data_IF_838434872148
#
_entry.id   IF_838434872148
#
_cell.length_a   1.000
_cell.length_b   1.000
_cell.length_c   1.000
_cell.angle_alpha   90.00
_cell.angle_beta   90.00
_cell.angle_gamma   90.00
#
_symmetry.space_group_name_H-M   'P 1'
#
loop_
_entity.id
_entity.type
_entity.pdbx_description
1 polymer ?
#
# COMPACT_ATOMS: atom_id res chain seq x y z
N UNK A 1 51.84 17.34 19.56
CA UNK A 1 51.55 18.98 19.90
C UNK A 1 50.30 19.52 19.92
N UNK A 2 50.05 20.01 20.78
CA UNK A 2 48.90 19.92 21.60
C UNK A 2 47.81 20.96 20.97
N UNK A 3 46.86 20.25 21.02
CA UNK A 3 45.29 21.01 20.60
C UNK A 3 44.40 22.14 21.46
N UNK A 4 45.31 22.93 21.96
CA UNK A 4 44.69 24.17 23.37
C UNK A 4 45.53 24.70 22.67
N UNK A 5 44.62 26.63 22.10
CA UNK A 5 44.99 27.72 22.17
C UNK A 5 44.67 28.45 20.69
N UNK A 6 42.98 28.74 20.73
CA UNK A 6 42.57 29.82 19.96
C UNK A 6 41.08 30.41 20.45
N UNK A 7 41.35 30.71 21.97
CA UNK A 7 40.34 31.54 22.14
C UNK A 7 40.63 33.12 23.01
N UNK A 8 40.20 34.30 21.95
CA UNK A 8 41.13 35.16 22.30
C UNK A 8 40.19 36.46 21.74
N UNK A 9 39.66 37.14 22.24
CA UNK A 9 38.65 38.55 22.13
C UNK A 9 38.37 38.83 21.05
N UNK A 10 36.88 39.05 21.06
CA UNK A 10 36.57 40.32 20.39
C UNK A 10 35.06 40.58 21.16
N UNK A 11 35.29 41.47 21.92
CA UNK A 11 34.24 42.20 21.98
C UNK A 11 33.63 43.50 21.32
N UNK A 12 32.44 42.85 20.86
CA UNK A 12 31.51 43.86 20.11
C UNK A 12 30.24 44.63 21.19
N UNK A 13 30.39 45.42 20.57
CA UNK A 13 29.49 46.95 21.86
C UNK A 13 27.61 46.45 21.27
N UNK A 14 27.01 45.84 22.27
CA UNK A 14 25.75 46.05 21.96
C UNK A 14 24.91 47.39 22.03
N UNK A 15 24.32 47.57 20.96
CA UNK A 15 23.36 48.36 20.51
C UNK A 15 21.78 47.60 20.47
N UNK A 16 21.10 48.25 21.88
CA UNK A 16 20.10 47.55 21.73
C UNK A 16 18.91 48.02 20.81
N UNK A 17 18.73 46.93 19.92
CA UNK A 17 17.42 47.56 18.66
C UNK A 17 16.13 46.93 19.54
N UNK A 18 14.74 47.72 19.67
CA UNK A 18 13.91 47.25 20.22
C UNK A 18 12.92 45.89 19.53
N UNK A 19 13.13 44.83 20.26
CA UNK A 19 12.71 43.63 19.91
C UNK A 19 11.24 43.28 19.31
N UNK A 20 11.32 43.12 17.60
CA UNK A 20 10.11 42.90 17.39
C UNK A 20 10.24 41.10 17.60
N UNK A 21 9.11 40.83 18.23
CA UNK A 21 9.07 39.32 18.61
C UNK A 21 8.12 38.79 17.33
N UNK A 22 9.22 38.35 16.33
CA UNK A 22 8.48 37.30 15.40
C UNK A 22 8.33 36.19 16.37
N UNK A 23 6.99 36.28 16.56
CA UNK A 23 6.64 34.73 17.14
C UNK A 23 6.37 34.09 15.25
N UNK A 24 7.06 33.56 15.41
CA UNK A 24 6.85 32.17 14.57
C UNK A 24 5.59 30.98 14.94
N UNK A 25 4.47 31.86 14.47
CA UNK A 25 2.84 30.86 14.75
C UNK A 25 3.57 29.51 14.27
N UNK A 26 4.07 28.76 14.65
CA UNK A 26 4.04 27.54 14.07
C UNK A 26 2.99 27.15 13.69
N UNK A 27 2.78 27.39 11.67
CA UNK A 27 1.52 26.77 11.35
C UNK A 27 0.94 25.40 12.09
N UNK A 28 0.31 25.09 12.56
CA UNK A 28 -0.37 23.77 12.99
C UNK A 28 -0.55 22.92 12.06
N UNK A 29 0.64 21.84 11.68
CA UNK A 29 0.15 21.44 10.54
C UNK A 29 -1.65 21.00 10.54
N UNK A 30 -2.07 21.26 9.49
CA UNK A 30 -3.52 20.82 8.93
C UNK A 30 -3.69 19.26 9.27
N UNK A 31 -4.39 18.79 10.47
CA UNK A 31 -5.04 17.55 10.70
C UNK A 31 -5.56 16.64 9.69
N UNK A 32 -4.69 15.46 9.10
CA UNK A 32 -5.12 14.48 8.33
C UNK A 32 -6.72 14.76 8.07
N UNK A 33 -7.39 14.77 7.32
CA UNK A 33 -9.20 14.71 7.50
C UNK A 33 -9.69 13.66 7.94
N UNK A 34 -8.67 12.22 7.41
CA UNK A 34 -9.14 10.28 8.04
C UNK A 34 -9.09 10.62 9.58
N UNK A 35 -7.87 11.87 10.43
CA UNK A 35 -7.65 11.49 11.96
C UNK A 35 -8.83 12.24 12.67
N UNK A 36 -9.85 13.26 11.71
CA UNK A 36 -10.87 13.89 12.80
C UNK A 36 -11.25 12.72 13.86
N UNK A 37 -11.43 13.44 14.90
CA UNK A 37 -11.23 12.94 16.30
C UNK A 37 -10.24 11.83 16.85
N UNK A 38 -9.37 12.34 16.86
CA UNK A 38 -7.83 12.19 17.25
C UNK A 38 -7.04 12.96 17.18
N UNK A 39 -7.39 14.51 17.36
CA UNK A 39 -6.64 16.17 17.14
C UNK A 39 -6.15 15.60 18.61
N UNK A 40 -6.24 15.85 19.19
CA UNK A 40 -5.33 15.30 20.90
C UNK A 40 -4.01 14.77 20.54
N UNK A 41 -4.33 13.68 20.60
CA UNK A 41 -3.69 12.64 19.92
C UNK A 41 -2.68 12.98 18.78
N UNK A 42 -3.08 13.47 17.84
CA UNK A 42 -2.42 13.56 16.90
C UNK A 42 -1.26 15.02 17.43
N UNK A 43 -1.69 15.99 18.14
CA UNK A 43 -1.06 16.60 18.65
C UNK A 43 0.26 16.29 19.29
N UNK A 44 -0.10 15.76 20.01
CA UNK A 44 1.45 14.74 21.02
C UNK A 44 1.94 13.83 20.60
N UNK A 45 1.57 12.75 19.49
CA UNK A 45 1.79 12.15 18.81
C UNK A 45 1.17 11.79 17.45
N UNK A 46 1.57 11.93 16.13
CA UNK A 46 0.88 11.80 15.21
C UNK A 46 0.89 10.57 14.45
N UNK A 47 1.95 9.68 14.98
CA UNK A 47 2.02 8.28 14.53
C UNK A 47 1.36 7.62 15.76
N UNK A 48 1.40 7.33 16.63
CA UNK A 48 0.29 7.23 18.04
C UNK A 48 -1.12 7.19 17.09
N UNK A 49 -1.79 8.59 17.00
CA UNK A 49 -3.04 8.68 16.55
C UNK A 49 -3.66 8.09 14.86
N UNK A 50 -2.37 7.71 14.35
CA UNK A 50 -2.49 6.92 12.91
C UNK A 50 -2.86 5.70 13.36
N UNK A 51 -2.10 4.86 14.08
CA UNK A 51 -2.07 3.43 15.18
C UNK A 51 -3.62 3.65 15.42
N UNK A 52 -3.87 4.29 16.50
CA UNK A 52 -5.00 4.16 17.15
C UNK A 52 -6.95 4.44 16.29
N UNK A 53 -6.45 5.42 15.09
CA UNK A 53 -6.80 5.49 14.02
C UNK A 53 -7.34 4.08 13.36
N UNK A 54 -6.26 3.48 12.72
CA UNK A 54 -6.17 2.67 12.23
C UNK A 54 -6.96 0.93 12.64
N UNK A 55 -6.50 0.95 14.01
CA UNK A 55 -6.94 0.02 15.32
C UNK A 55 -8.65 0.11 15.08
N UNK A 56 -9.36 1.13 14.79
CA UNK A 56 -10.69 1.44 14.42
C UNK A 56 -11.40 1.37 13.56
N UNK A 57 -10.55 1.42 12.42
CA UNK A 57 -11.05 1.94 11.02
C UNK A 57 -11.70 0.70 10.39
N UNK A 58 -11.11 -0.70 10.96
CA UNK A 58 -11.74 -1.99 10.90
C UNK A 58 -12.17 -2.33 9.36
N UNK A 59 -12.36 -1.62 8.15
CA UNK A 59 -12.48 -2.13 6.96
C UNK A 59 -12.29 -1.34 5.87
N UNK A 60 -11.86 -1.45 4.98
CA UNK A 60 -11.43 -0.61 4.04
C UNK A 60 -11.34 -1.45 2.25
N UNK A 61 -11.30 -1.07 1.68
CA UNK A 61 -11.22 -0.80 0.09
C UNK A 61 -9.94 -1.10 -0.63
N UNK A 62 -9.76 -2.65 -1.21
CA UNK A 62 -8.43 -2.63 -1.83
C UNK A 62 -8.71 -2.60 -3.37
N UNK A 63 -7.82 -2.09 -4.13
CA UNK A 63 -7.70 -1.91 -5.81
C UNK A 63 -6.64 -2.33 -6.33
N UNK A 64 -6.54 -3.55 -6.92
CA UNK A 64 -5.78 -4.03 -8.08
C UNK A 64 -5.82 -3.59 -9.14
N UNK A 65 -5.23 -2.22 -9.81
CA UNK A 65 -5.58 -1.70 -11.11
C UNK A 65 -3.64 -1.63 -11.65
N UNK A 66 -3.98 -1.38 -12.71
CA UNK A 66 -2.76 -1.48 -13.80
C UNK A 66 -2.98 -2.02 -14.63
N UNK A 67 -1.93 -2.02 -16.15
CA UNK A 67 -1.79 -2.62 -17.41
C UNK A 67 -2.38 -4.07 -17.96
N UNK A 68 -2.56 -4.87 -16.60
CA UNK A 68 -2.86 -6.20 -16.63
C UNK A 68 -4.32 -6.13 -16.95
N UNK A 69 -5.04 -5.18 -16.23
CA UNK A 69 -6.63 -5.09 -16.28
C UNK A 69 -6.96 -5.06 -17.94
N UNK A 70 -6.27 -4.43 -18.66
CA UNK A 70 -6.37 -4.76 -19.92
C UNK A 70 -6.82 -5.89 -20.98
N UNK A 71 -5.80 -6.47 -20.30
CA UNK A 71 -5.56 -8.31 -20.81
C UNK A 71 -6.61 -9.04 -20.37
N UNK A 72 -7.73 -9.15 -19.06
CA UNK A 72 -8.55 -9.31 -18.07
C UNK A 72 -8.40 -11.08 -17.94
N UNK A 73 -6.69 -11.06 -17.21
CA UNK A 73 -6.33 -12.39 -17.22
C UNK A 73 -5.73 -12.09 -15.51
N UNK A 74 -5.87 -11.59 -14.74
CA UNK A 74 -5.75 -11.50 -13.94
C UNK A 74 -3.83 -10.01 -13.20
N UNK A 75 -3.93 -10.06 -12.62
CA UNK A 75 -2.26 -9.13 -12.24
C UNK A 75 -0.76 -10.14 -12.52
N UNK A 76 -1.00 -11.52 -12.48
CA UNK A 76 0.50 -12.00 -12.93
C UNK A 76 0.39 -12.43 -14.16
N UNK A 77 -0.35 -11.52 -15.26
CA UNK A 77 -0.53 -12.24 -16.56
C UNK A 77 1.11 -12.08 -17.34
N UNK A 78 2.01 -10.98 -16.90
CA UNK A 78 2.81 -11.07 -17.68
C UNK A 78 4.11 -11.85 -17.50
N UNK A 79 3.71 -12.32 -16.29
CA UNK A 79 4.82 -13.57 -15.52
C UNK A 79 4.19 -14.87 -15.59
N UNK A 80 2.91 -15.27 -16.39
CA UNK A 80 2.35 -16.82 -16.69
C UNK A 80 2.38 -16.92 -17.63
N UNK A 81 2.36 -16.08 -18.60
CA UNK A 81 2.25 -16.21 -19.87
C UNK A 81 3.81 -15.58 -20.75
N UNK A 82 4.82 -15.25 -19.97
CA UNK A 82 5.92 -14.87 -20.24
C UNK A 82 5.98 -13.91 -21.57
N UNK A 83 5.17 -13.20 -21.05
CA UNK A 83 5.04 -11.85 -21.99
C UNK A 83 6.35 -11.09 -22.02
N UNK A 84 6.87 -10.64 -23.17
CA UNK A 84 8.13 -10.37 -23.09
C UNK A 84 7.59 -8.94 -22.74
N UNK A 85 9.18 -7.70 -22.21
CA UNK A 85 8.95 -6.74 -21.72
C UNK A 85 8.96 -5.51 -22.32
N UNK A 86 9.53 -5.98 -23.69
CA UNK A 86 9.31 -4.78 -25.02
C UNK A 86 7.48 -4.50 -25.56
N UNK A 87 7.21 -5.84 -25.40
CA UNK A 87 5.86 -6.41 -25.71
C UNK A 87 4.98 -5.82 -24.94
N UNK A 88 5.21 -6.36 -23.53
CA UNK A 88 4.14 -5.39 -22.39
C UNK A 88 4.24 -4.02 -22.20
N UNK A 89 5.51 -3.34 -22.43
CA UNK A 89 5.46 -2.10 -22.15
C UNK A 89 4.40 -1.18 -23.21
N UNK A 90 4.33 -1.86 -24.48
CA UNK A 90 3.17 -0.80 -25.35
C UNK A 90 2.00 -0.91 -24.93
N UNK A 91 1.65 -2.20 -24.17
CA UNK A 91 0.13 -1.43 -23.30
C UNK A 91 -0.05 -0.64 -22.46
N UNK A 92 1.04 0.35 -22.36
CA UNK A 92 1.23 1.89 -21.67
C UNK A 92 0.43 2.73 -22.56
N UNK A 93 0.78 2.43 -24.49
CA UNK A 93 0.17 3.41 -25.59
C UNK A 93 -1.18 2.95 -25.72
N UNK A 94 -1.90 2.33 -25.14
CA UNK A 94 -3.63 2.13 -25.38
C UNK A 94 -4.33 2.40 -23.92
N UNK A 95 -3.13 2.46 -22.56
CA UNK A 95 -3.76 2.81 -21.37
C UNK A 95 -5.05 3.63 -21.34
N UNK A 96 -6.19 3.85 -21.46
CA UNK A 96 -6.96 4.51 -20.93
C UNK A 96 -8.40 4.37 -19.78
N UNK A 97 -8.32 4.52 -18.55
CA UNK A 97 -9.45 4.69 -17.97
C UNK A 97 -9.95 5.65 -17.85
N UNK A 98 -11.10 5.62 -18.83
CA UNK A 98 -11.76 6.91 -19.22
C UNK A 98 -13.22 6.60 -18.06
N UNK A 99 -13.24 5.49 -17.68
CA UNK A 99 -14.33 5.56 -16.72
C UNK A 99 -13.78 5.42 -14.81
N UNK A 100 -12.51 5.38 -15.27
CA UNK A 100 -12.11 5.57 -12.85
C UNK A 100 -12.58 6.93 -13.06
N UNK A 101 -13.74 6.81 -12.20
CA UNK A 101 -13.81 8.25 -11.04
C UNK A 101 -13.73 8.05 -9.58
N UNK A 102 -12.67 9.20 -9.04
CA UNK A 102 -12.40 8.77 -7.91
C UNK A 102 -12.93 9.02 -6.84
N UNK A 103 -13.62 10.06 -7.37
CA UNK A 103 -15.00 10.21 -6.12
C UNK A 103 -15.71 9.12 -6.30
N UNK A 104 -16.56 8.67 -6.94
CA UNK A 104 -17.38 7.34 -7.32
C UNK A 104 -16.83 6.13 -6.35
N UNK A 105 -15.53 6.17 -6.45
CA UNK A 105 -15.10 5.04 -5.72
C UNK A 105 -14.82 5.69 -4.58
N UNK A 106 -14.43 6.24 -3.74
CA UNK A 106 -14.58 7.21 -2.46
C UNK A 106 -15.62 6.87 -2.09
N UNK A 107 -16.85 7.72 -2.69
CA UNK A 107 -18.95 7.29 -2.02
C UNK A 107 -18.95 5.69 -2.06
N UNK A 108 -18.15 5.05 -2.92
CA UNK A 108 -18.73 3.43 -2.83
C UNK A 108 -18.27 3.12 -1.25
N UNK A 109 -16.95 3.25 -1.26
CA UNK A 109 -16.24 2.82 0.25
C UNK A 109 -16.79 3.22 1.17
N UNK A 110 -17.29 4.82 1.15
CA UNK A 110 -18.20 4.85 2.11
C UNK A 110 -19.34 4.79 2.07
N UNK A 111 -20.14 4.30 0.86
CA UNK A 111 -21.48 3.45 1.10
C UNK A 111 -21.00 1.76 1.53
N UNK A 112 -20.06 1.01 1.57
CA UNK A 112 -19.68 -0.29 2.28
C UNK A 112 -19.42 0.05 3.45
N UNK A 113 -19.24 1.29 4.23
CA UNK A 113 -19.05 1.50 5.71
C UNK A 113 -16.68 1.17 5.60
N UNK A 114 -16.50 1.41 4.48
CA UNK A 114 -15.56 1.24 4.49
C UNK A 114 -14.55 2.51 5.40
N UNK A 115 -13.12 2.62 5.76
CA UNK A 115 -12.82 3.96 6.47
C UNK A 115 -11.43 4.15 5.65
N UNK A 116 -11.33 3.55 5.23
CA UNK A 116 -10.00 3.72 3.92
C UNK A 116 -10.11 2.99 2.75
N UNK A 117 -9.26 3.25 1.74
CA UNK A 117 -8.74 2.62 0.32
C UNK A 117 -6.97 2.32 0.17
N UNK A 118 -6.89 1.50 -0.26
CA UNK A 118 -5.32 1.05 -0.61
C UNK A 118 -5.53 0.85 -2.07
N UNK A 119 -4.48 1.07 -3.03
CA UNK A 119 -4.84 1.37 -4.68
C UNK A 119 -3.35 0.87 -4.57
N UNK A 120 -3.24 0.13 -5.55
CA UNK A 120 -1.83 -0.50 -6.43
C UNK A 120 -1.14 0.81 -6.94
N UNK A 121 0.14 1.60 -6.69
CA UNK A 121 0.24 2.85 -7.25
C UNK A 121 1.36 2.25 -8.12
N UNK A 122 2.21 0.95 -8.09
CA UNK A 122 3.17 0.39 -9.08
C UNK A 122 2.69 -1.05 -8.35
N UNK A 123 2.29 -2.03 -9.34
CA UNK A 123 2.32 -3.10 -9.29
C UNK A 123 3.66 -3.62 -9.40
N UNK A 124 3.40 -5.25 -9.56
CA UNK A 124 5.05 -6.20 -10.55
C UNK A 124 5.30 -5.67 -11.63
N UNK A 125 4.47 -5.43 -12.31
CA UNK A 125 4.18 -5.14 -13.71
C UNK A 125 5.35 -3.80 -13.91
N UNK A 126 5.90 -2.91 -13.06
CA UNK A 126 6.27 -1.81 -12.58
C UNK A 126 5.48 -0.65 -13.52
N UNK A 127 4.40 -0.82 -13.67
CA UNK A 127 3.30 0.18 -14.14
C UNK A 127 3.21 1.32 -12.95
N UNK A 128 3.19 2.70 -13.56
CA UNK A 128 2.48 3.62 -12.25
C UNK A 128 1.86 4.37 -12.52
N UNK A 129 0.63 3.81 -11.56
CA UNK A 129 -0.37 4.90 -11.40
C UNK A 129 -0.55 6.49 -11.20
N UNK A 130 0.59 6.97 -11.23
CA UNK A 130 0.72 8.35 -10.23
C UNK A 130 2.10 9.07 -11.17
N UNK A 131 2.32 10.76 -10.93
CA UNK A 131 2.65 11.54 -12.11
C UNK A 131 4.25 10.99 -11.13
N UNK A 132 5.43 10.37 -12.25
CA UNK A 132 6.75 10.21 -11.98
C UNK A 132 8.15 10.53 -12.13
N UNK A 133 8.65 11.14 -12.43
CA UNK A 133 10.14 11.38 -12.98
C UNK A 133 10.83 10.28 -12.99
N UNK A 134 10.42 9.43 -12.04
CA UNK A 134 11.54 8.23 -12.43
C UNK A 134 11.88 7.46 -13.39
N UNK A 135 10.98 7.25 -14.46
CA UNK A 135 10.22 6.73 -15.89
C UNK A 135 9.07 7.18 -16.20
N UNK A 136 9.13 7.15 -17.49
CA UNK A 136 7.86 7.53 -18.70
C UNK A 136 6.56 6.20 -18.67
N UNK A 137 7.41 5.18 -18.15
CA UNK A 137 6.41 3.93 -17.71
C UNK A 137 4.91 4.45 -16.72
N UNK A 138 4.54 5.32 -17.17
CA UNK A 138 3.18 5.62 -15.69
C UNK A 138 1.88 5.91 -16.45
N UNK A 139 0.74 6.51 -15.76
CA UNK A 139 -0.51 6.76 -16.73
C UNK A 139 -0.34 8.09 -16.98
N UNK A 140 0.26 9.10 -16.80
CA UNK A 140 0.37 10.39 -17.01
C UNK A 140 1.55 10.57 -18.30
N UNK A 141 2.36 9.73 -18.79
CA UNK A 141 2.94 9.37 -20.21
C UNK A 141 2.27 8.63 -20.90
N UNK A 142 0.74 8.15 -20.42
CA UNK A 142 0.26 7.40 -21.25
C UNK A 142 -0.85 8.05 -22.10
N UNK A 143 -2.01 7.70 -22.89
CA UNK A 143 -2.96 8.50 -23.66
C UNK A 143 -3.86 8.63 -22.49
N UNK A 144 -3.97 8.09 -21.38
CA UNK A 144 -4.72 8.77 -19.86
C UNK A 144 -4.45 10.27 -19.74
N UNK A 145 -3.50 10.63 -19.88
CA UNK A 145 -2.94 11.68 -19.44
C UNK A 145 -3.00 12.56 -17.79
N UNK A 146 -3.28 11.15 -16.96
CA UNK A 146 -3.60 11.49 -15.55
C UNK A 146 -2.75 10.66 -14.31
N UNK A 147 -3.03 10.99 -13.41
CA UNK A 147 -2.42 11.33 -12.02
C UNK A 147 -3.37 10.27 -11.53
N UNK A 148 -3.97 8.92 -11.26
CA UNK A 148 -5.01 8.42 -10.93
C UNK A 148 -4.95 8.09 -9.30
N UNK A 149 -3.53 8.33 -8.98
CA UNK A 149 -3.14 8.44 -7.43
C UNK A 149 -3.83 9.47 -6.60
N UNK A 150 -2.88 11.44 -7.53
CA UNK A 150 -3.62 12.40 -6.97
C UNK A 150 -5.13 12.47 -7.22
N UNK A 151 -5.54 12.11 -8.09
CA UNK A 151 -7.46 12.02 -8.14
C UNK A 151 -8.02 11.48 -6.70
N UNK A 152 -7.06 10.38 -7.01
CA UNK A 152 -7.77 9.44 -5.89
C UNK A 152 -7.29 9.84 -4.00
N UNK A 153 -6.51 10.40 -4.20
CA UNK A 153 -6.01 11.42 -3.31
C UNK A 153 -6.60 12.45 -2.54
N UNK A 154 -7.12 13.41 -3.47
CA UNK A 154 -8.02 14.75 -3.59
C UNK A 154 -9.59 13.58 -3.18
N UNK A 155 -9.87 12.84 -3.38
CA UNK A 155 -11.41 12.26 -3.11
C UNK A 155 -11.34 11.71 -1.98
N UNK A 156 -10.20 10.86 -2.08
CA UNK A 156 -10.43 10.73 0.19
C UNK A 156 -10.03 11.37 0.86
N UNK A 157 -9.17 13.07 0.83
CA UNK A 157 -9.50 13.33 1.73
C UNK A 157 -10.49 14.06 1.71
N UNK A 158 -10.75 14.63 0.56
CA UNK A 158 -12.46 15.47 0.70
C UNK A 158 -13.48 14.60 1.38
N UNK A 159 -13.35 13.43 1.13
CA UNK A 159 -14.55 12.66 2.01
C UNK A 159 -14.26 12.07 3.77
N UNK A 160 -12.69 12.51 3.93
CA UNK A 160 -12.35 11.68 5.29
C UNK A 160 -11.71 10.24 5.54
N UNK A 161 -11.66 9.62 3.94
CA UNK A 161 -10.74 8.41 3.82
C UNK A 161 -9.55 8.20 3.97
N UNK A 162 -8.71 7.45 4.62
CA UNK A 162 -7.61 7.31 4.51
C UNK A 162 -7.21 6.71 3.68
N UNK A 163 -5.85 7.34 3.04
CA UNK A 163 -5.48 6.53 1.69
C UNK A 163 -3.97 5.64 1.52
N UNK A 164 -4.29 4.75 1.88
CA UNK A 164 -3.00 3.68 1.45
C UNK A 164 -1.89 3.81 0.00
N UNK A 165 -1.43 3.92 -0.24
CA UNK A 165 -0.68 3.47 -1.76
C UNK A 165 0.01 2.05 -1.36
N UNK A 166 -0.20 1.02 -1.78
CA UNK A 166 0.01 -0.31 -2.46
C UNK A 166 1.51 0.02 -2.93
N UNK A 167 2.92 -0.85 -2.87
CA UNK A 167 3.71 -0.29 -3.27
C UNK A 167 4.21 -1.80 -3.71
N UNK A 168 4.87 -2.19 -4.90
CA UNK A 168 5.44 -3.48 -5.56
C UNK A 168 6.74 -3.06 -5.13
N UNK A 169 7.56 -3.31 -3.83
CA UNK A 169 8.90 -3.30 -3.18
C UNK A 169 9.54 -4.30 -3.56
N UNK A 170 9.34 -5.30 -3.56
CA UNK A 170 10.38 -6.56 -3.93
C UNK A 170 10.07 -7.42 -4.99
N UNK A 171 9.36 -6.92 -6.20
CA UNK A 171 9.12 -7.39 -7.34
C UNK A 171 8.96 -6.41 -8.33
N UNK A 172 9.74 -6.54 -9.47
CA UNK A 172 9.38 -5.09 -10.56
C UNK A 172 10.01 -5.46 -11.68
N UNK A 173 8.90 -6.80 -12.66
CA UNK A 173 9.46 -7.08 -13.83
C UNK A 173 9.80 -6.39 -15.05
N UNK A 174 9.74 -5.24 -14.70
CA UNK A 174 9.66 -4.13 -15.89
C UNK A 174 11.54 -3.10 -15.67
N UNK A 175 11.51 -3.11 -14.35
CA UNK A 175 13.02 -2.63 -14.03
C UNK A 175 13.81 -2.98 -14.20
N UNK A 176 15.24 -2.46 -15.20
CA UNK A 176 16.50 -2.96 -15.53
C UNK A 176 17.18 -3.54 -14.73
N UNK A 177 17.32 -2.82 -13.25
CA UNK A 177 17.73 -3.64 -12.33
C UNK A 177 17.84 -4.20 -11.25
N UNK A 178 16.55 -4.98 -11.19
CA UNK A 178 15.85 -5.54 -10.38
C UNK A 178 16.64 -6.82 -10.49
N UNK A 179 16.67 -7.69 -9.30
CA UNK A 179 17.58 -9.16 -9.78
C UNK A 179 17.42 -10.20 -10.21
N UNK A 180 18.20 -11.19 -10.83
CA UNK A 180 17.72 -12.27 -12.10
C UNK A 180 16.67 -13.41 -10.59
N UNK A 181 16.09 -14.18 -11.79
CA UNK A 181 15.92 -15.60 -10.79
C UNK A 181 16.41 -16.35 -10.54
N UNK A 182 17.77 -16.46 -11.27
CA UNK A 182 18.97 -17.16 -10.29
C UNK A 182 19.65 -16.73 -9.16
N UNK A 183 19.42 -15.53 -8.95
CA UNK A 183 19.88 -14.89 -7.61
C UNK A 183 19.39 -15.60 -6.58
N UNK A 184 17.91 -16.34 -6.27
CA UNK A 184 17.34 -16.87 -5.28
C UNK A 184 15.66 -16.70 -5.79
N UNK A 185 14.67 -16.54 -6.51
CA UNK A 185 13.80 -16.21 -6.21
C UNK A 185 12.93 -17.26 -7.96
N UNK A 186 12.12 -17.65 -8.33
CA UNK A 186 11.69 -18.35 -9.63
C UNK A 186 11.03 -16.97 -10.21
N UNK A 187 10.32 -16.34 -9.39
CA UNK A 187 9.46 -15.04 -10.05
C UNK A 187 9.80 -13.85 -9.92
N UNK A 188 11.40 -13.67 -9.34
CA UNK A 188 12.07 -12.42 -9.80
C UNK A 188 12.07 -11.55 -11.32
N UNK A 189 11.93 -12.47 -12.07
CA UNK A 189 11.14 -12.58 -13.51
C UNK A 189 10.49 -13.20 -13.98
N UNK A 190 10.12 -13.25 -15.23
CA UNK A 190 9.20 -14.46 -16.24
C UNK A 190 10.20 -15.32 -16.69
N UNK A 191 10.19 -16.32 -16.73
CA UNK A 191 11.13 -17.61 -17.46
C UNK A 191 10.84 -17.91 -19.10
N UNK A 192 11.48 -16.17 -19.46
CA UNK A 192 11.62 -16.22 -21.14
C UNK A 192 12.66 -17.43 -21.33
N UNK A 193 12.15 -18.15 -22.43
CA UNK A 193 12.97 -18.39 -23.60
C UNK A 193 14.37 -18.11 -23.68
N UNK A 194 14.18 -17.01 -24.15
CA UNK A 194 15.40 -16.18 -24.72
C UNK A 194 16.42 -14.74 -23.33
N UNK A 195 16.66 -14.55 -23.75
CA UNK A 195 17.44 -13.03 -22.87
C UNK A 195 16.38 -11.72 -22.96
N UNK A 196 15.99 -11.10 -21.98
CA UNK A 196 15.40 -9.57 -22.44
C UNK A 196 16.46 -8.87 -22.80
N UNK A 197 17.15 -7.72 -23.98
CA UNK A 197 17.62 -6.95 -23.56
C UNK A 197 17.97 -6.03 -22.89
N UNK A 198 16.63 -5.66 -22.14
CA UNK A 198 16.04 -4.92 -21.19
C UNK A 198 16.63 -5.02 -19.65
N UNK A 199 17.17 -6.40 -19.54
CA UNK A 199 17.29 -6.55 -17.87
C UNK A 199 18.94 -6.72 -17.91
N UNK A 200 19.25 -5.31 -16.98
CA UNK A 200 21.08 -4.88 -17.17
C UNK A 200 21.63 -5.75 -16.39
N UNK A 201 21.05 -5.65 -14.74
CA UNK A 201 21.10 -6.47 -13.43
C UNK A 201 22.33 -7.85 -13.83
N UNK A 202 23.13 -7.63 -13.55
CA UNK A 202 24.62 -8.29 -13.62
C UNK A 202 25.26 -9.11 -12.04
N UNK A 203 25.02 -8.43 -11.05
CA UNK A 203 26.03 -8.70 -9.88
C UNK A 203 24.86 -7.31 -8.47
N UNK A 204 24.90 -8.13 -7.37
CA UNK A 204 24.48 -7.60 -6.42
C UNK A 204 24.34 -6.03 -6.00
N UNK A 205 25.51 -5.08 -6.52
CA UNK A 205 25.86 -3.89 -6.45
C UNK A 205 24.81 -3.27 -7.41
N UNK A 206 24.56 -3.92 -8.35
CA UNK A 206 23.84 -3.12 -9.61
C UNK A 206 22.10 -2.98 -8.99
N UNK A 207 21.57 -4.02 -7.78
CA UNK A 207 20.59 -3.97 -7.26
C UNK A 207 20.36 -2.27 -6.40
N UNK A 208 21.37 -1.48 -6.23
CA UNK A 208 21.51 -0.34 -5.70
C UNK A 208 20.61 0.89 -6.35
N UNK A 209 20.67 0.54 -7.85
CA UNK A 209 19.89 1.45 -8.92
C UNK A 209 18.51 1.50 -8.37
N UNK A 210 17.87 0.01 -8.45
CA UNK A 210 16.62 0.00 -7.96
C UNK A 210 16.33 0.70 -6.85
N UNK A 211 16.92 0.21 -5.63
CA UNK A 211 16.94 1.02 -4.66
C UNK A 211 16.86 2.48 -4.80
N UNK A 212 17.53 2.95 -5.46
CA UNK A 212 17.21 4.55 -5.73
C UNK A 212 16.19 4.57 -6.17
N UNK A 213 16.24 4.32 -7.40
CA UNK A 213 14.28 4.31 -8.22
C UNK A 213 12.93 4.18 -6.84
N UNK A 214 13.61 3.10 -6.15
CA UNK A 214 12.46 3.08 -5.05
C UNK A 214 12.27 4.37 -4.51
N UNK A 215 13.03 4.52 -3.74
CA UNK A 215 13.37 5.99 -2.83
C UNK A 215 13.15 6.93 -3.53
N UNK A 216 13.53 7.67 -4.67
CA UNK A 216 12.94 8.58 -5.23
C UNK A 216 11.57 8.71 -5.94
N UNK A 217 10.72 7.22 -6.33
CA UNK A 217 9.21 7.01 -6.40
C UNK A 217 8.84 7.64 -4.96
N UNK A 218 9.47 6.75 -3.55
CA UNK A 218 8.73 7.13 -2.26
C UNK A 218 8.37 8.55 -1.86
N UNK A 219 9.47 9.42 -2.16
CA UNK A 219 9.53 11.04 -1.96
C UNK A 219 8.55 11.57 -2.66
N UNK A 220 8.52 11.13 -4.17
CA UNK A 220 7.36 11.45 -5.05
C UNK A 220 5.84 11.18 -4.51
N UNK A 221 5.51 10.12 -3.99
CA UNK A 221 4.40 9.90 -3.70
C UNK A 221 3.78 10.26 -2.01
N UNK A 222 5.13 10.79 -1.31
CA UNK A 222 5.03 10.88 0.30
C UNK A 222 4.71 12.53 0.63
N UNK A 223 5.60 13.44 -0.95
CA UNK A 223 5.21 14.52 -1.17
C UNK A 223 4.48 15.18 -2.03
N UNK A 224 3.94 14.68 -3.01
CA UNK A 224 2.84 15.32 -4.18
C UNK A 224 1.47 15.25 -3.44
N UNK A 225 0.95 14.58 -2.71
CA UNK A 225 -0.71 13.94 -2.61
C UNK A 225 -1.36 14.69 -1.17
N UNK A 226 -0.08 14.94 -0.16
CA UNK A 226 -0.50 15.34 0.75
C UNK A 226 -0.51 14.48 2.05
N UNK A 227 -1.24 13.80 3.07
CA UNK A 227 -0.98 13.47 3.89
C UNK A 227 -1.73 12.03 3.40
N UNK A 228 -0.66 10.86 3.84
CA UNK A 228 -1.16 9.73 3.24
C UNK A 228 -1.29 9.14 4.81
N UNK A 229 -2.18 7.63 4.61
CA UNK A 229 -2.55 6.49 6.43
C UNK A 229 -1.23 5.58 6.01
N UNK A 230 -0.80 5.34 4.86
CA UNK A 230 0.14 4.64 4.84
C UNK A 230 1.06 3.98 3.60
N UNK A 231 1.93 4.05 3.64
CA UNK A 231 2.44 2.81 2.64
C UNK A 231 2.30 0.97 2.92
N UNK A 232 1.68 0.76 1.75
CA UNK A 232 1.33 -1.02 2.21
C UNK A 232 2.52 -1.74 1.02
N UNK A 233 3.58 -1.96 1.44
CA UNK A 233 4.42 -2.49 0.85
C UNK A 233 4.19 -4.14 0.47
N UNK A 234 4.20 -4.92 -1.04
CA UNK A 234 4.15 -6.25 -1.31
C UNK A 234 5.48 -6.54 -1.46
N UNK A 235 6.26 -7.57 -0.04
CA UNK A 235 6.98 -8.26 -0.13
C UNK A 235 7.37 -9.57 -1.42
N UNK A 236 6.18 -9.94 -1.48
CA UNK A 236 5.85 -11.48 -2.20
C UNK A 236 7.13 -12.28 -1.59
N UNK A 237 7.96 -13.29 -2.31
CA UNK A 237 8.83 -13.21 -2.32
C UNK A 237 9.96 -13.18 -2.39
N UNK A 238 10.01 -12.30 -2.88
CA UNK A 238 11.50 -11.72 -3.18
C UNK A 238 12.21 -10.99 -2.56
N UNK A 239 11.79 -10.40 -1.52
CA UNK A 239 12.13 -9.72 0.08
C UNK A 239 13.07 -11.09 0.76
N UNK A 240 11.86 -12.20 1.23
CA UNK A 240 12.64 -12.81 1.79
C UNK A 240 13.58 -14.34 1.03
N UNK A 241 13.58 -14.35 -0.39
CA UNK A 241 14.96 -14.91 -0.76
C UNK A 241 16.33 -14.02 -0.82
N UNK A 242 15.97 -12.68 -0.80
CA UNK A 242 17.10 -11.94 -1.21
C UNK A 242 16.72 -10.46 0.41
N UNK A 243 16.86 -10.78 1.91
CA UNK A 243 16.48 -9.83 2.41
C UNK A 243 18.22 -8.54 2.59
N UNK A 244 19.40 -9.86 2.10
CA UNK A 244 20.18 -8.68 2.24
C UNK A 244 20.40 -7.38 0.94
N UNK A 245 19.75 -7.59 -0.14
CA UNK A 245 19.64 -6.08 -1.18
C UNK A 245 18.69 -4.96 -0.45
N UNK A 246 18.05 -5.62 0.31
CA UNK A 246 16.89 -4.77 0.49
C UNK A 246 16.64 -3.39 1.91
N UNK A 247 17.38 -2.63 1.96
CA UNK A 247 17.61 -1.78 3.05
C UNK A 247 16.54 -1.31 3.76
N UNK A 248 15.98 -1.67 4.24
CA UNK A 248 14.74 -1.75 5.35
C UNK A 248 14.90 -0.52 6.09
N UNK A 249 15.58 -0.18 7.05
CA UNK A 249 15.56 0.78 8.18
C UNK A 249 15.83 2.07 7.18
N UNK A 250 16.63 2.61 5.94
CA UNK A 250 16.80 3.58 5.71
C UNK A 250 15.61 3.73 5.06
N UNK A 251 14.70 2.71 4.31
CA UNK A 251 13.44 2.77 3.43
C UNK A 251 12.30 3.36 4.32
N UNK A 252 12.47 2.89 5.12
CA UNK A 252 10.81 3.23 6.50
C UNK A 252 11.25 4.48 7.21
N UNK A 253 12.69 4.66 7.20
CA UNK A 253 13.43 6.06 8.39
C UNK A 253 12.94 7.58 7.13
N UNK A 254 13.24 6.75 5.92
CA UNK A 254 12.48 8.03 4.73
C UNK A 254 11.48 8.21 4.87
N UNK A 255 10.61 7.35 4.76
CA UNK A 255 8.91 7.45 5.31
C UNK A 255 8.61 8.02 5.97
N UNK A 256 8.85 7.85 7.26
CA UNK A 256 8.66 8.76 8.41
C UNK A 256 9.58 10.04 8.40
N UNK A 257 10.59 10.48 7.84
CA UNK A 257 11.04 11.49 8.26
C UNK A 257 10.10 12.49 7.45
N UNK A 258 9.55 12.40 6.20
CA UNK A 258 8.57 12.63 5.09
C UNK A 258 7.09 12.95 5.86
N UNK A 259 6.51 11.81 6.08
CA UNK A 259 5.43 11.36 7.53
C UNK A 259 5.24 10.98 8.01
N UNK A 260 5.53 11.40 9.41
CA UNK A 260 5.48 10.65 10.87
C UNK A 260 4.41 10.01 11.30
N UNK A 261 2.87 10.48 10.34
CA UNK A 261 1.96 9.49 10.71
C UNK A 261 2.00 8.57 9.76
N UNK A 262 2.43 8.71 8.45
CA UNK A 262 2.09 7.47 7.68
C UNK A 262 2.37 5.94 8.49
N UNK A 263 1.58 5.19 8.39
CA UNK A 263 2.01 3.66 8.74
C UNK A 263 2.61 2.71 7.15
N UNK A 264 3.20 1.89 7.98
CA UNK A 264 4.29 1.19 7.30
C UNK A 264 3.55 -0.32 7.12
N UNK A 265 3.28 -1.18 6.08
CA UNK A 265 2.98 -2.53 6.41
C UNK A 265 3.61 -3.45 5.07
N UNK A 266 4.11 -4.50 5.48
CA UNK A 266 4.80 -5.30 4.97
C UNK A 266 4.24 -6.55 4.80
N UNK A 267 3.34 -6.97 4.36
CA UNK A 267 2.47 -8.35 4.39
C UNK A 267 2.70 -9.05 6.28
N UNK A 268 3.18 -10.13 5.71
CA UNK A 268 3.53 -10.96 7.66
C UNK A 268 4.93 -10.33 7.99
N UNK A 269 5.10 -9.07 7.34
CA UNK A 269 6.51 -8.44 8.11
C UNK A 269 8.09 -8.69 7.66
N UNK A 270 8.47 -7.96 7.90
CA UNK A 270 9.93 -8.29 7.06
C UNK A 270 11.27 -8.10 8.29
N UNK A 271 11.20 -6.90 8.87
CA UNK A 271 11.79 -7.26 10.17
C UNK A 271 11.50 -6.56 11.42
N UNK A 272 10.08 -6.64 11.75
CA UNK A 272 9.42 -6.56 12.53
C UNK A 272 9.23 -4.54 13.10
N UNK A 273 9.95 -3.90 12.04
CA UNK A 273 9.31 -2.20 12.41
C UNK A 273 8.10 -1.90 12.04
N UNK A 274 7.59 -2.67 11.14
CA UNK A 274 6.35 -2.31 10.57
C UNK A 274 5.31 -2.38 11.61
N UNK A 275 4.14 -1.31 10.96
CA UNK A 275 3.22 -0.79 12.12
C UNK A 275 2.08 -1.97 11.96
N UNK A 276 1.41 -3.07 11.22
CA UNK A 276 0.94 -3.74 10.99
C UNK A 276 1.53 -4.92 10.27
N UNK A 277 0.65 -6.27 10.37
CA UNK A 277 0.77 -7.17 9.86
C UNK A 277 -0.51 -7.35 8.87
N UNK A 278 -0.34 -7.86 7.21
CA UNK A 278 -1.28 -8.21 6.18
C UNK A 278 -1.03 -8.98 5.87
N UNK A 279 -1.16 -10.27 6.26
CA UNK A 279 -1.42 -11.86 5.70
C UNK A 279 -2.88 -11.93 4.96
N UNK A 280 -2.45 -12.38 4.16
CA UNK A 280 -3.50 -13.05 2.48
C UNK A 280 -4.44 -14.00 3.47
N UNK A 281 -5.68 -13.94 3.14
CA UNK A 281 -6.74 -14.71 3.29
C UNK A 281 -6.81 -15.07 4.70
N UNK A 282 -5.96 -15.66 4.95
CA UNK A 282 -5.81 -15.93 6.41
C UNK A 282 -4.85 -15.82 7.38
N UNK A 283 -4.63 -16.29 8.71
CA UNK A 283 -3.42 -15.77 9.65
C UNK A 283 -2.27 -16.78 9.21
N UNK A 284 -0.85 -16.56 9.05
CA UNK A 284 -0.15 -17.60 9.21
C UNK A 284 -0.24 -18.75 10.10
N UNK A 285 0.39 -19.57 9.33
CA UNK A 285 0.40 -21.57 10.32
C UNK A 285 -0.55 -22.32 9.58
N UNK A 286 -1.66 -21.59 8.28
CA UNK A 286 -2.94 -22.59 8.00
C UNK A 286 -2.90 -22.23 6.42
N UNK A 287 -1.49 -21.71 6.09
CA UNK A 287 -1.38 -21.26 4.47
C UNK A 287 -0.44 -22.82 4.19
N UNK A 288 -0.71 -22.81 2.77
CA UNK A 288 0.14 -23.89 2.16
C UNK A 288 1.93 -22.97 2.02
N UNK A 289 2.94 -23.88 1.94
CA UNK A 289 4.57 -23.54 2.12
C UNK A 289 4.39 -22.47 1.10
N UNK A 290 4.58 -21.34 0.99
CA UNK A 290 4.97 -19.76 0.02
C UNK A 290 6.02 -20.05 -0.44
N UNK A 291 7.38 -20.77 0.28
CA UNK A 291 8.57 -20.98 -0.33
C UNK A 291 8.92 -21.95 -1.60
N UNK A 292 8.16 -22.25 -2.54
CA UNK A 292 7.97 -23.60 -3.35
C UNK A 292 8.99 -22.35 -4.59
N UNK A 293 8.36 -21.37 -4.82
CA UNK A 293 9.27 -20.70 -5.30
C UNK A 293 10.98 -20.01 -5.05
N UNK A 294 10.90 -20.31 -3.85
CA UNK A 294 11.91 -19.74 -3.69
C UNK A 294 13.47 -20.64 -4.02
N UNK A 295 14.18 -20.51 -3.90
CA UNK A 295 15.36 -21.50 -5.05
C UNK A 295 16.12 -22.26 -3.33
N UNK A 296 16.41 -23.66 -3.15
CA UNK A 296 16.21 -24.24 -2.31
C UNK A 296 17.57 -24.29 -1.07
N UNK A 297 18.63 -23.10 -2.04
CA UNK A 297 19.65 -22.43 -1.12
C UNK A 297 19.42 -21.37 -0.26
N UNK A 298 17.97 -20.86 -0.37
CA UNK A 298 17.47 -19.56 -0.01
C UNK A 298 16.31 -19.75 0.97
N UNK A 299 15.85 -21.06 0.58
CA UNK A 299 14.57 -21.47 1.63
C UNK A 299 14.79 -21.44 3.11
N UNK A 300 16.25 -21.80 3.56
CA UNK A 300 16.04 -21.52 5.37
C UNK A 300 16.34 -20.01 5.39
N UNK A 301 17.03 -19.08 5.09
CA UNK A 301 16.66 -17.51 5.50
C UNK A 301 15.51 -17.22 5.23
N UNK A 302 14.80 -17.31 4.02
CA UNK A 302 13.26 -16.98 4.03
C UNK A 302 12.50 -17.59 5.56
N UNK A 303 13.05 -18.54 5.63
CA UNK A 303 11.95 -19.02 6.50
C UNK A 303 12.39 -18.58 8.03
N UNK A 304 13.56 -18.00 8.42
CA UNK A 304 14.33 -17.44 9.44
C UNK A 304 13.85 -16.05 9.09
N UNK A 305 14.05 -15.23 8.41
CA UNK A 305 13.24 -13.89 8.17
C UNK A 305 11.81 -13.77 8.43
N UNK A 306 10.89 -14.92 7.60
CA UNK A 306 9.64 -14.55 7.89
C UNK A 306 9.20 -14.58 9.45
N UNK A 307 9.42 -16.20 10.04
CA UNK A 307 9.47 -16.53 11.19
C UNK A 307 9.26 -15.44 12.20
N UNK A 308 10.37 -14.92 12.10
CA UNK A 308 10.93 -13.64 13.10
C UNK A 308 10.47 -12.67 12.77
N UNK A 309 9.77 -11.78 11.87
CA UNK A 309 9.43 -10.97 11.58
C UNK A 309 7.73 -11.00 12.11
N UNK A 310 6.86 -12.68 11.73
CA UNK A 310 5.38 -12.65 12.14
C UNK A 310 5.32 -13.16 13.49
N UNK A 311 6.68 -13.70 14.57
CA UNK A 311 6.72 -13.30 16.13
C UNK A 311 6.27 -12.14 16.16
N UNK A 312 7.05 -11.40 15.54
CA UNK A 312 6.91 -9.90 16.44
C UNK A 312 5.62 -8.98 15.68
N UNK A 313 4.96 -9.48 14.64
CA UNK A 313 4.20 -8.41 14.22
C UNK A 313 2.86 -9.08 14.47
N UNK A 314 2.63 -10.43 14.74
CA UNK A 314 1.54 -11.20 15.21
C UNK A 314 1.00 -10.31 16.30
N UNK A 315 1.59 -9.23 17.24
CA UNK A 315 1.06 -8.65 18.22
C UNK A 315 0.50 -7.53 18.15
N UNK A 316 0.96 -6.81 16.86
CA UNK A 316 0.23 -5.92 16.79
C UNK A 316 -0.81 -5.65 15.85
N UNK A 317 -1.76 -4.89 15.22
CA UNK A 317 -3.00 -4.59 14.98
C UNK A 317 -2.70 -5.53 13.59
N UNK A 318 -3.99 -6.59 12.96
CA UNK A 318 -3.98 -7.38 11.79
C UNK A 318 -4.84 -6.75 10.72
N UNK A 319 -4.52 -7.11 9.75
CA UNK A 319 -5.18 -6.21 8.55
C UNK A 319 -5.28 -7.24 7.42
N UNK A 320 -6.69 -8.77 7.61
CA UNK A 320 -6.58 -9.85 6.70
C UNK A 320 -7.05 -8.82 5.62
N UNK A 321 -6.19 -9.53 4.67
CA UNK A 321 -6.73 -8.72 3.22
C UNK A 321 -7.23 -10.11 2.32
N UNK A 322 -8.30 -9.89 1.67
CA UNK A 322 -9.05 -10.68 0.45
C UNK A 322 -9.46 -10.08 -0.64
N UNK A 323 -10.30 -11.14 -1.55
CA UNK A 323 -10.56 -10.38 -2.88
C UNK A 323 -11.95 -10.79 -3.10
N UNK A 324 -12.47 -10.44 -3.74
CA UNK A 324 -13.89 -10.09 -4.48
C UNK A 324 -14.31 -11.06 -5.55
N UNK A 325 -13.14 -11.26 -5.82
CA UNK A 325 -13.00 -12.56 -7.51
C UNK A 325 -12.44 -13.56 -6.58
N UNK A 326 -13.05 -14.75 -7.27
CA UNK A 326 -12.31 -16.36 -6.34
C UNK A 326 -10.44 -16.61 -6.63
N UNK A 327 -9.70 -16.51 -7.54
CA UNK A 327 -9.07 -16.69 -8.23
C UNK A 327 -8.24 -15.50 -8.44
N UNK A 328 -8.01 -14.24 -8.54
CA UNK A 328 -6.96 -13.48 -8.72
C UNK A 328 -7.17 -11.87 -7.81
N UNK A 329 -6.15 -10.78 -7.62
CA UNK A 329 -6.52 -9.82 -7.27
C UNK A 329 -6.65 -8.48 -8.39
N UNK A 330 -6.03 -8.38 -9.09
CA UNK A 330 -6.52 -8.07 -10.80
C UNK A 330 -7.66 -7.92 -11.41
N UNK A 331 -8.00 -7.39 -12.55
CA UNK A 331 -9.78 -8.07 -13.00
C UNK A 331 -8.91 -9.61 -13.84
N UNK A 332 -9.79 -10.48 -13.68
CA UNK A 332 -9.60 -11.59 -14.43
C UNK A 332 -11.57 -11.71 -15.13
N UNK A 333 -11.45 -11.49 -16.60
CA UNK A 333 -12.22 -12.15 -16.86
C UNK A 333 -13.20 -13.46 -16.77
N UNK A 334 -12.17 -14.21 -16.73
CA UNK A 334 -13.14 -15.76 -16.37
C UNK A 334 -13.55 -15.81 -14.97
N UNK A 335 -13.39 -14.93 -14.18
CA UNK A 335 -14.17 -14.29 -12.92
C UNK A 335 -15.41 -13.98 -12.88
N UNK A 336 -15.92 -13.07 -14.15
CA UNK A 336 -17.37 -12.99 -14.19
C UNK A 336 -18.30 -13.62 -14.10
N UNK A 337 -18.57 -12.89 -12.96
CA UNK A 337 -20.34 -13.72 -12.27
C UNK A 337 -20.37 -14.49 -11.61
N UNK A 338 -18.64 -14.55 -10.94
CA UNK A 338 -18.68 -15.64 -10.16
C UNK A 338 -17.52 -14.97 -8.65
N UNK A 339 -17.78 -13.60 -8.40
CA UNK A 339 -17.44 -12.65 -7.40
C UNK A 339 -18.54 -12.89 -6.07
N UNK A 340 -17.65 -13.06 -5.12
CA UNK A 340 -18.21 -13.42 -3.83
C UNK A 340 -19.62 -12.06 -3.66
N UNK A 341 -20.49 -13.13 -3.16
CA UNK A 341 -21.69 -12.05 -2.50
C UNK A 341 -21.89 -11.51 -1.12
N UNK A 342 -22.57 -10.91 -0.71
CA UNK A 342 -22.90 -10.17 0.16
C UNK A 342 -22.69 -10.74 1.29
N UNK A 343 -23.26 -12.01 1.35
CA UNK A 343 -23.08 -13.17 2.61
C UNK A 343 -21.90 -13.43 2.82
N UNK A 344 -21.28 -13.75 1.93
CA UNK A 344 -19.83 -14.03 2.03
C UNK A 344 -18.68 -13.00 3.11
N UNK A 345 -18.75 -11.80 2.27
CA UNK A 345 -18.41 -10.80 2.59
C UNK A 345 -18.50 -10.32 4.34
N UNK A 346 -19.71 -10.44 4.46
CA UNK A 346 -20.26 -9.93 5.85
C UNK A 346 -20.26 -11.39 7.16
N UNK A 347 -19.66 -12.62 6.58
CA UNK A 347 -19.19 -13.81 7.33
C UNK A 347 -17.87 -13.39 7.29
N UNK A 348 -16.33 -12.84 6.36
CA UNK A 348 -15.11 -12.57 6.22
C UNK A 348 -15.38 -11.06 7.54
N UNK A 349 -16.51 -10.61 7.69
CA UNK A 349 -16.24 -9.12 8.16
C UNK A 349 -16.11 -9.79 9.96
N UNK A 350 -17.42 -10.53 9.95
CA UNK A 350 -18.05 -10.90 11.10
C UNK A 350 -16.80 -11.75 12.02
N UNK A 351 -16.29 -12.54 10.96
CA UNK A 351 -14.25 -13.69 11.53
C UNK A 351 -13.66 -12.32 12.52
N UNK A 352 -13.36 -11.30 11.31
CA UNK A 352 -12.13 -10.48 10.96
C UNK A 352 -12.36 -10.17 12.33
N UNK A 353 -13.28 -9.18 12.68
CA UNK A 353 -13.89 -8.44 13.45
C UNK A 353 -14.08 -8.51 14.93
N UNK A 354 -14.30 -10.26 14.92
CA UNK A 354 -14.29 -10.80 16.31
C UNK A 354 -13.36 -11.31 17.07
N UNK A 355 -11.89 -11.54 15.77
CA UNK A 355 -10.31 -11.18 16.08
C UNK A 355 -9.61 -10.48 16.51
N UNK A 356 -10.43 -9.18 16.65
CA UNK A 356 -10.08 -7.55 16.60
C UNK A 356 -9.20 -7.12 15.11
N UNK A 357 -9.57 -7.45 14.17
CA UNK A 357 -8.79 -7.41 13.16
C UNK A 357 -9.29 -6.71 12.47
N UNK A 358 -8.52 -5.87 10.99
CA UNK A 358 -9.16 -5.17 10.14
C UNK A 358 -9.45 -6.16 8.77
N UNK A 359 -10.41 -6.29 8.15
CA UNK A 359 -10.86 -6.68 6.90
C UNK A 359 -10.45 -5.68 5.75
N UNK A 360 -9.14 -5.95 4.65
CA UNK A 360 -9.42 -4.67 3.50
C UNK A 360 -9.65 -5.94 2.22
N UNK A 361 -10.46 -5.59 1.83
CA UNK A 361 -11.64 -6.09 1.02
C UNK A 361 -11.41 -5.66 -0.53
N UNK A 362 -10.55 -6.14 -1.57
CA UNK A 362 -10.31 -6.10 -2.82
C UNK A 362 -11.27 -6.06 -3.91
N UNK A 363 -11.00 -5.39 -4.65
CA UNK A 363 -11.99 -5.53 -6.27
C UNK A 363 -11.15 -5.36 -7.23
N UNK A 364 -10.43 -5.62 -8.20
CA UNK A 364 -9.95 -5.46 -9.82
C UNK A 364 -11.01 -4.79 -10.16
N UNK A 365 -10.56 -3.53 -10.77
CA UNK A 365 -11.24 -3.06 -11.62
C UNK A 365 -10.77 -3.31 -13.15
N UNK A 366 -11.77 -3.04 -14.13
CA UNK A 366 -12.35 -3.36 -15.45
C UNK A 366 -10.87 -2.26 -15.95
N UNK A 367 -10.61 -2.74 -17.59
CA UNK A 367 -9.81 -2.32 -18.28
C UNK A 367 -9.64 -0.49 -18.39
N UNK A 368 -10.77 -0.30 -18.48
CA UNK A 368 -11.88 1.29 -18.45
C UNK A 368 -11.75 2.07 -17.00
N UNK A 369 -11.35 1.18 -15.99
CA UNK A 369 -10.84 1.77 -14.59
C UNK A 369 -12.33 1.73 -13.83
N UNK A 370 -13.35 1.59 -14.52
CA UNK A 370 -14.79 0.97 -13.53
C UNK A 370 -14.67 -0.25 -12.32
N UNK A 371 -15.11 -0.20 -11.73
CA UNK A 371 -15.18 -1.18 -10.67
C UNK A 371 -16.89 -2.07 -11.26
N UNK A 372 -16.55 -3.33 -11.31
CA UNK A 372 -17.42 -4.21 -11.72
C UNK A 372 -18.90 -4.08 -11.11
N UNK A 373 -19.85 -4.21 -11.93
CA UNK A 373 -21.22 -3.84 -11.32
C UNK A 373 -21.61 -4.66 -10.57
N UNK A 374 -21.13 -6.40 -10.36
CA UNK A 374 -21.57 -7.13 -9.37
C UNK A 374 -20.69 -6.98 -7.74
N UNK A 375 -19.39 -6.32 -7.82
CA UNK A 375 -18.57 -5.79 -6.85
C UNK A 375 -19.29 -4.51 -6.35
N UNK A 376 -20.04 -3.57 -7.11
CA UNK A 376 -20.81 -2.34 -6.49
C UNK A 376 -21.89 -2.81 -6.16
N UNK A 377 -22.66 -3.99 -6.08
CA UNK A 377 -23.73 -4.13 -5.65
C UNK A 377 -23.44 -5.02 -4.59
N UNK A 378 -22.17 -6.11 -4.14
CA UNK A 378 -22.16 -6.79 -3.19
C UNK A 378 -21.76 -5.49 -2.26
N UNK A 379 -20.81 -4.44 -2.27
CA UNK A 379 -20.38 -3.37 -1.43
C UNK A 379 -21.43 -2.60 -0.92
N UNK A 380 -22.29 -2.31 -1.72
CA UNK A 380 -23.04 -1.57 -1.54
C UNK A 380 -24.65 -2.33 -0.27
N UNK A 381 -24.56 -3.76 -0.51
CA UNK A 381 -25.56 -4.53 0.26
C UNK A 381 -25.02 -5.11 1.50
N UNK A 382 -23.60 -5.19 1.57
CA UNK A 382 -22.74 -5.23 2.83
C UNK A 382 -22.52 -3.91 3.28
N UNK A 383 -22.75 -3.12 2.93
CA UNK A 383 -22.61 -1.45 3.96
C UNK A 383 -24.32 -1.48 4.38
N UNK A 384 -25.48 -1.75 3.75
CA UNK A 384 -26.56 -1.84 4.04
C UNK A 384 -26.56 -2.51 5.61
N UNK A 385 -25.98 -3.52 5.00
CA UNK A 385 -26.09 -4.79 6.25
C UNK A 385 -25.33 -4.24 7.67
N UNK A 386 -24.29 -3.27 7.35
CA UNK A 386 -23.33 -2.90 8.95
C UNK A 386 -23.93 -1.86 9.25
N UNK A 387 -25.00 -0.60 8.50
CA UNK A 387 -25.50 0.10 8.95
C UNK A 387 -26.80 -0.15 9.88
N UNK A 388 -27.45 -1.50 9.42
CA UNK A 388 -28.86 -1.62 9.94
C UNK A 388 -28.47 -2.72 11.16
N UNK A 389 -27.28 -2.94 11.18
CA UNK A 389 -27.08 -3.95 12.62
C UNK A 389 -26.68 -2.86 13.19
N UNK A 390 -26.05 -1.92 13.47
CA UNK A 390 -25.74 -1.06 14.23
C UNK A 390 -27.49 -0.48 14.59
N UNK A 391 -28.20 -0.13 14.19
CA UNK A 391 -29.51 0.29 14.18
C UNK A 391 -29.93 -0.75 15.34
N UNK A 392 -29.83 -1.66 15.25
CA UNK A 392 -30.88 -3.16 16.09
C UNK A 392 -29.97 -2.73 17.13
N UNK A 393 -28.52 -2.80 17.75
CA UNK A 393 -27.73 -2.76 18.77
C UNK A 393 -28.51 -1.23 19.92
N UNK A 394 -28.85 -0.39 19.29
CA UNK A 394 -28.79 1.22 19.84
C UNK A 394 -30.76 0.90 20.45
N UNK A 395 -31.46 0.27 19.52
CA UNK A 395 -32.27 -0.34 20.45
C UNK A 395 -32.67 -0.81 21.32
N UNK A 396 -32.05 -1.86 21.68
CA UNK A 396 -31.58 -2.84 22.41
C UNK A 396 -30.99 -1.97 23.51
N UNK A 397 -30.22 -1.35 23.62
CA UNK A 397 -29.76 -0.52 24.71
C UNK A 397 -30.90 0.26 25.13
N UNK A 398 -31.48 1.05 24.62
CA UNK A 398 -32.56 2.04 25.07
C UNK A 398 -33.72 1.37 25.92
N UNK A 399 -34.12 0.13 25.35
CA UNK A 399 -35.15 -0.96 26.01
C UNK A 399 -34.35 -1.54 27.41
N UNK A 400 -32.95 -1.55 27.27
CA UNK A 400 -32.87 -1.74 28.62
C UNK A 400 -32.77 -0.72 29.87
N UNK A 401 -32.58 0.43 30.06
CA UNK A 401 -32.37 1.63 30.23
C UNK A 401 -33.78 2.31 30.65
N UNK A 402 -35.03 1.83 31.12
CA UNK A 402 -35.85 2.37 31.23
C UNK A 402 -36.63 1.19 32.37
N UNK A 403 -36.25 0.54 32.67
CA UNK A 403 -36.83 -0.50 33.66
C UNK A 403 -35.58 -0.34 35.04
N UNK A 404 -35.25 0.97 35.84
CA UNK A 404 -34.68 0.48 37.22
C UNK A 404 -35.28 1.70 37.84
#
# INVERSE_FOLDING_TARGET
MDRRTFLGNLMATAATLPGSHLTFSAEQAEIPSYLRGYETLYGQDSHAAALEWFKNAKFGLMMHYGLYSQLGRGEWVMLHEKIPVATYEKMKETFNPHQFDADAIADLALDAGMKYVTCTSKHHEGFCLFRTKQTPYNSVDSPAQRDLMGELAAACRKKGLGLFLYYSYSADWHHPYFYSRSAGWDFARPAYDQPQPEYLWRQDADFRLYIDYVHNQLRELLTQYGPLAGIWFDPVMGFYARPDLFPLAETYALIYSLQPQCLISFKQGANGSEDFAAPERQRPGAAPNPFRSILPSRRETANEVLSRAWHINQKKQIELCNTLQPNGWGYSKADDGKHRHAEEVIQMINSAWAAGDNLLLNTGPLADGSISAEDVKTLREVGRHIRGGSASSISVRREKGESS
#
